data_IF_146230618249
#
_entry.id   IF_146230618249
#
_cell.length_a   1.000
_cell.length_b   1.000
_cell.length_c   1.000
_cell.angle_alpha   90.00
_cell.angle_beta   90.00
_cell.angle_gamma   90.00
#
_symmetry.space_group_name_H-M   'P 1'
#
loop_
_entity.id
_entity.type
_entity.pdbx_description
1 polymer ?
#
# COMPACT_ATOMS: atom_id res chain seq x y z
N UNK A 1 -29.59 -12.76 11.14
CA UNK A 1 -30.50 -13.69 11.74
C UNK A 1 -29.77 -13.72 13.21
N UNK A 2 -30.72 -14.24 14.11
CA UNK A 2 -30.44 -13.95 15.43
C UNK A 2 -30.64 -15.46 15.89
N UNK A 3 -29.06 -16.19 16.74
CA UNK A 3 -28.85 -17.77 17.23
C UNK A 3 -28.14 -17.74 18.19
N UNK A 4 -28.55 -18.66 19.13
CA UNK A 4 -28.46 -18.80 20.44
C UNK A 4 -26.54 -18.70 20.73
N UNK A 5 -26.24 -17.68 21.92
CA UNK A 5 -25.11 -17.33 22.13
C UNK A 5 -24.57 -16.21 20.93
N UNK A 6 -25.32 -15.92 20.09
CA UNK A 6 -24.66 -14.73 19.46
C UNK A 6 -24.64 -13.63 20.27
N UNK A 7 -23.07 -12.66 20.49
CA UNK A 7 -22.33 -11.92 20.72
C UNK A 7 -23.35 -10.49 21.14
N UNK A 8 -24.56 -9.56 21.79
CA UNK A 8 -25.12 -8.25 21.78
C UNK A 8 -23.68 -7.21 21.36
N UNK A 9 -22.89 -7.68 21.78
CA UNK A 9 -21.99 -6.43 21.32
C UNK A 9 -20.90 -6.91 20.33
N UNK A 10 -19.86 -6.04 19.67
CA UNK A 10 -19.24 -6.52 18.81
C UNK A 10 -18.22 -5.17 18.31
N UNK A 11 -16.77 -5.36 18.49
CA UNK A 11 -16.21 -4.75 17.90
C UNK A 11 -15.86 -4.84 16.24
N UNK A 12 -15.68 -3.80 15.23
CA UNK A 12 -14.90 -4.47 13.90
C UNK A 12 -13.50 -3.95 13.51
N UNK A 13 -13.27 -4.33 12.79
CA UNK A 13 -11.96 -3.54 11.71
C UNK A 13 -11.89 -3.46 10.67
N UNK A 14 -12.25 -2.83 10.15
CA UNK A 14 -12.75 -2.19 8.81
C UNK A 14 -11.40 -2.09 7.77
N UNK A 15 -10.70 -2.89 7.04
CA UNK A 15 -9.71 -3.14 5.59
C UNK A 15 -10.10 -2.90 4.35
N UNK A 16 -9.86 -1.65 4.08
CA UNK A 16 -10.23 -1.12 2.75
C UNK A 16 -8.70 -1.32 2.35
N UNK A 17 -8.82 -2.23 0.59
CA UNK A 17 -7.38 -2.97 -0.17
C UNK A 17 -7.36 -1.26 -1.50
N UNK A 18 -5.94 -1.61 -2.10
CA UNK A 18 -6.48 -0.26 -3.00
C UNK A 18 -6.93 1.01 -2.46
N UNK A 19 -6.69 1.31 -1.28
CA UNK A 19 -7.21 2.49 -1.11
C UNK A 19 -6.28 3.94 -0.82
N UNK A 20 -6.92 5.01 -1.47
CA UNK A 20 -5.91 6.02 -1.21
C UNK A 20 -5.91 6.63 0.26
N UNK A 21 -4.64 7.27 0.79
CA UNK A 21 -5.06 8.37 2.03
C UNK A 21 -6.20 8.72 2.10
N UNK A 22 -7.18 8.72 3.05
CA UNK A 22 -7.91 9.51 3.23
C UNK A 22 -8.06 11.29 3.50
N UNK A 23 -8.59 12.20 3.37
CA UNK A 23 -8.66 13.14 4.20
C UNK A 23 -9.06 13.09 5.59
N UNK A 24 -10.12 12.44 5.82
CA UNK A 24 -10.83 11.93 7.17
C UNK A 24 -11.67 11.19 6.94
N UNK A 25 -11.58 10.18 8.09
CA UNK A 25 -12.75 9.48 8.27
C UNK A 25 -13.84 9.29 9.08
N UNK A 26 -15.15 9.18 8.81
CA UNK A 26 -16.10 9.54 9.62
C UNK A 26 -16.62 8.34 10.11
N UNK A 27 -17.33 8.10 11.26
CA UNK A 27 -18.28 6.81 11.62
C UNK A 27 -19.18 7.57 12.26
N UNK A 28 -20.72 7.20 12.18
CA UNK A 28 -21.60 7.34 12.79
C UNK A 28 -21.55 9.24 12.74
N UNK A 29 -21.08 9.73 11.83
CA UNK A 29 -21.18 10.97 12.06
C UNK A 29 -19.67 11.73 12.96
N UNK A 30 -19.12 10.95 13.36
CA UNK A 30 -17.62 11.17 14.09
C UNK A 30 -16.79 10.89 13.69
N UNK A 31 -16.05 12.01 13.65
CA UNK A 31 -14.28 11.81 12.67
C UNK A 31 -13.85 11.32 13.85
N UNK A 32 -12.94 9.87 12.96
CA UNK A 32 -12.39 8.70 13.79
C UNK A 32 -11.36 8.52 13.18
N UNK A 33 -9.78 8.88 14.07
CA UNK A 33 -8.13 7.97 13.50
C UNK A 33 -8.36 6.85 12.42
N UNK A 34 -7.19 6.86 11.81
CA UNK A 34 -7.18 5.11 10.97
C UNK A 34 -5.54 5.60 10.57
N UNK A 35 -5.46 3.70 10.46
CA UNK A 35 -4.30 3.55 9.98
C UNK A 35 -4.12 3.18 8.66
N UNK A 36 -2.79 3.73 7.88
CA UNK A 36 -2.40 3.12 6.89
C UNK A 36 -1.18 2.41 6.42
N UNK A 37 -1.49 0.83 6.07
CA UNK A 37 -0.79 0.35 5.49
C UNK A 37 0.36 0.89 4.42
N UNK A 38 1.27 1.25 3.56
CA UNK A 38 1.44 1.87 2.34
C UNK A 38 1.99 0.56 1.55
N UNK A 39 2.61 -0.63 2.59
CA UNK A 39 3.26 -1.53 1.63
C UNK A 39 2.13 -2.62 1.38
N UNK A 40 1.03 -2.48 1.47
CA UNK A 40 -0.62 -3.21 1.44
C UNK A 40 -1.40 -2.07 0.46
N UNK A 41 -1.22 -0.52 0.43
CA UNK A 41 -2.03 0.03 -0.04
C UNK A 41 -3.40 0.17 0.31
N UNK A 42 -3.55 -0.09 1.61
CA UNK A 42 -4.55 -0.64 2.75
C UNK A 42 -4.81 0.64 3.44
N UNK A 43 -5.83 1.23 3.89
CA UNK A 43 -6.51 1.62 5.30
C UNK A 43 -7.34 1.01 6.15
N UNK A 44 -6.84 1.16 7.42
CA UNK A 44 -7.58 0.62 8.51
C UNK A 44 -8.34 1.35 9.38
N UNK A 45 -9.40 1.19 9.89
CA UNK A 45 -10.26 1.75 10.79
C UNK A 45 -10.95 1.05 11.68
N UNK A 46 -10.53 0.85 13.03
CA UNK A 46 -10.91 0.44 14.02
C UNK A 46 -12.46 1.20 14.50
N UNK A 47 -13.62 0.35 14.19
CA UNK A 47 -15.10 0.62 14.73
C UNK A 47 -15.38 0.29 16.33
N UNK A 48 -15.23 1.09 17.39
CA UNK A 48 -15.60 0.61 18.76
C UNK A 48 -16.62 -0.22 18.80
N UNK A 49 -16.29 -0.72 19.92
CA UNK A 49 -17.37 -1.99 20.71
C UNK A 49 -18.96 -1.31 20.70
N UNK A 50 -20.08 -1.81 19.55
CA UNK A 50 -21.15 -1.52 19.02
C UNK A 50 -22.32 -2.91 18.93
N UNK A 51 -23.47 -2.54 19.41
CA UNK A 51 -24.64 -3.66 19.36
C UNK A 51 -24.90 -4.22 18.31
N UNK A 52 -24.59 -5.17 17.68
CA UNK A 52 -24.68 -6.02 16.48
C UNK A 52 -26.23 -5.37 15.60
N UNK A 53 -26.86 -5.04 16.39
CA UNK A 53 -28.15 -5.05 16.07
C UNK A 53 -28.57 -3.49 14.81
N UNK A 54 -27.17 -2.83 15.65
CA UNK A 54 -27.28 -1.55 15.40
C UNK A 54 -26.25 -0.84 13.87
N UNK A 55 -27.10 -0.30 12.20
CA UNK A 55 -26.50 -0.19 11.37
C UNK A 55 -25.15 0.90 11.68
N UNK A 56 -24.30 0.49 10.91
CA UNK A 56 -23.12 1.96 11.11
C UNK A 56 -23.10 2.57 9.90
N UNK A 57 -22.37 3.81 9.60
CA UNK A 57 -22.62 4.46 8.71
C UNK A 57 -20.90 4.49 8.57
N UNK A 58 -20.17 4.20 7.56
CA UNK A 58 -18.55 4.79 7.64
C UNK A 58 -18.56 5.32 6.35
N UNK A 59 -18.31 6.61 6.10
CA UNK A 59 -17.62 7.76 5.38
C UNK A 59 -16.12 8.13 4.92
N UNK A 60 -15.96 7.77 4.28
CA UNK A 60 -14.43 7.75 3.82
C UNK A 60 -13.92 8.79 2.69
N UNK A 61 -13.74 10.33 3.15
CA UNK A 61 -13.31 11.46 2.12
C UNK A 61 -12.24 11.43 1.82
N UNK A 62 -11.68 10.91 0.39
CA UNK A 62 -10.52 11.33 -0.44
C UNK A 62 -10.43 12.64 -0.68
N UNK A 63 -9.02 13.11 -0.81
CA UNK A 63 -8.49 14.26 -1.61
C UNK A 63 -9.51 14.15 -3.26
N UNK A 64 -9.64 15.17 -3.73
CA UNK A 64 -10.17 15.34 -5.36
C UNK A 64 -9.34 15.08 -6.35
N UNK A 65 -8.06 15.13 -6.03
CA UNK A 65 -6.54 14.67 -6.98
C UNK A 65 -5.86 13.94 -5.96
N UNK A 66 -6.41 12.80 -5.43
CA UNK A 66 -6.07 11.33 -4.65
C UNK A 66 -5.37 10.80 -6.08
N UNK A 67 -4.73 9.59 -5.30
CA UNK A 67 -3.85 8.95 -7.06
C UNK A 67 -5.10 7.81 -6.96
N UNK A 68 -5.22 7.02 -8.33
CA UNK A 68 -5.87 5.91 -8.28
C UNK A 68 -5.21 4.89 -8.05
N UNK A 69 -5.21 3.60 -7.13
CA UNK A 69 -4.35 2.70 -6.82
C UNK A 69 -4.60 1.13 -7.39
N UNK A 70 -6.17 1.07 -8.19
CA UNK A 70 -6.81 -0.32 -8.62
C UNK A 70 -6.18 -0.80 -9.97
N UNK A 71 -5.06 -0.08 -10.26
CA UNK A 71 -4.25 -0.23 -11.47
C UNK A 71 -3.26 -1.46 -11.62
N UNK A 72 -3.23 -2.58 -10.44
CA UNK A 72 -2.35 -3.36 -10.25
C UNK A 72 -0.74 -2.71 -9.46
N UNK A 73 -0.94 -1.80 -8.91
CA UNK A 73 0.08 -1.04 -8.03
C UNK A 73 0.84 -1.52 -7.20
N UNK A 74 -0.41 -2.39 -6.54
CA UNK A 74 -0.04 -3.29 -5.35
C UNK A 74 0.57 -4.60 -5.56
N UNK A 75 0.72 -5.32 -6.73
CA UNK A 75 1.18 -5.96 -7.53
C UNK A 75 2.97 -5.55 -7.72
N UNK A 76 2.86 -4.53 -8.37
CA UNK A 76 3.78 -4.07 -8.78
C UNK A 76 4.91 -3.54 -7.64
N UNK A 77 4.36 -2.88 -6.68
CA UNK A 77 5.05 -2.80 -5.36
C UNK A 77 5.62 -4.06 -4.56
N UNK A 78 4.99 -4.84 -4.72
CA UNK A 78 5.24 -6.25 -4.02
C UNK A 78 6.33 -6.84 -5.32
N UNK A 79 6.23 -6.92 -6.32
CA UNK A 79 7.15 -7.71 -6.94
C UNK A 79 8.30 -6.88 -7.27
N UNK A 80 8.74 -5.59 -7.32
CA UNK A 80 9.88 -4.76 -7.15
C UNK A 80 10.60 -5.39 -5.58
N UNK A 81 9.81 -5.04 -4.82
CA UNK A 81 10.47 -5.63 -3.23
C UNK A 81 11.06 -6.42 -3.23
N UNK A 82 10.38 -7.44 -3.69
CA UNK A 82 10.45 -9.47 -3.38
C UNK A 82 11.87 -9.38 -4.25
N UNK A 83 11.99 -8.75 -5.34
CA UNK A 83 12.90 -8.83 -6.44
C UNK A 83 14.39 -8.34 -5.88
N UNK A 84 13.97 -7.16 -5.17
CA UNK A 84 15.33 -6.13 -4.59
C UNK A 84 15.65 -7.49 -3.21
N UNK A 85 14.61 -7.93 -2.50
CA UNK A 85 14.94 -8.63 -1.43
C UNK A 85 15.94 -9.85 -2.21
N UNK A 86 15.47 -10.35 -3.06
CA UNK A 86 15.89 -11.59 -3.54
C UNK A 86 17.36 -11.52 -3.81
N UNK A 87 17.97 -10.37 -4.83
CA UNK A 87 18.85 -9.96 -5.36
C UNK A 87 19.91 -9.20 -4.36
N UNK A 88 19.38 -8.85 -2.93
CA UNK A 88 20.01 -8.76 -1.63
C UNK A 88 20.43 -10.01 -1.11
N UNK A 89 19.78 -10.65 -0.87
CA UNK A 89 20.12 -12.22 -0.70
C UNK A 89 21.18 -13.12 -1.26
N UNK A 90 21.24 -12.90 -2.45
CA UNK A 90 22.46 -13.28 -3.41
C UNK A 90 23.88 -12.37 -3.46
N UNK A 91 23.83 -11.16 -3.10
CA UNK A 91 24.79 -10.22 -3.12
C UNK A 91 24.78 -9.10 -2.16
N UNK A 92 24.79 -10.13 -0.40
CA UNK A 92 24.74 -8.91 0.55
C UNK A 92 25.26 -7.71 0.85
N UNK A 93 26.41 -7.24 -0.15
CA UNK A 93 27.52 -6.08 -0.27
C UNK A 93 26.57 -5.16 -1.34
N UNK A 94 25.09 -5.55 -2.01
CA UNK A 94 24.97 -4.38 -3.32
C UNK A 94 24.22 -3.55 -2.13
N UNK A 95 24.43 -2.27 -2.91
CA UNK A 95 23.59 -0.87 -2.82
C UNK A 95 22.83 -0.17 -3.79
N UNK A 96 21.58 -0.38 -3.66
CA UNK A 96 20.63 0.14 -4.48
C UNK A 96 20.86 1.80 -4.87
N UNK A 97 21.38 1.94 -5.87
CA UNK A 97 21.11 3.16 -6.26
C UNK A 97 19.87 3.82 -6.34
N UNK A 98 19.69 4.99 -6.65
CA UNK A 98 18.41 5.81 -6.98
C UNK A 98 18.45 5.53 -8.68
N UNK A 99 17.37 5.26 -9.04
CA UNK A 99 15.66 5.07 -8.45
C UNK A 99 15.28 4.17 -7.78
N UNK A 100 16.13 2.94 -8.19
CA UNK A 100 15.97 1.25 -7.39
C UNK A 100 15.78 1.44 -5.88
N UNK A 101 16.13 2.12 -5.26
CA UNK A 101 16.15 2.15 -3.56
C UNK A 101 15.48 2.97 -3.72
N UNK A 102 14.85 3.86 -3.87
CA UNK A 102 13.40 4.64 -4.04
C UNK A 102 12.27 3.96 -4.23
N UNK A 103 12.29 3.29 -5.49
CA UNK A 103 10.89 1.99 -5.51
C UNK A 103 11.43 1.13 -4.72
N UNK A 104 11.74 0.57 -4.13
CA UNK A 104 12.28 -0.35 -3.02
C UNK A 104 11.61 -0.28 -2.04
N UNK A 105 11.57 0.42 -1.64
CA UNK A 105 11.19 1.53 -0.17
C UNK A 105 10.00 2.34 -0.49
N UNK A 106 9.46 2.42 -1.27
CA UNK A 106 8.23 3.36 -1.99
C UNK A 106 6.91 3.26 -0.71
N UNK A 107 6.69 1.78 -0.42
CA UNK A 107 5.61 1.40 0.74
C UNK A 107 5.78 1.57 2.00
N UNK A 108 7.16 1.82 2.22
CA UNK A 108 7.64 1.70 3.42
C UNK A 108 7.48 3.43 3.78
N UNK A 109 7.38 4.24 2.75
CA UNK A 109 7.57 5.68 2.72
C UNK A 109 6.40 6.34 3.20
N UNK A 110 5.34 5.58 1.91
CA UNK A 110 4.30 5.87 1.85
C UNK A 110 3.46 5.42 3.59
N UNK A 111 3.91 4.88 4.59
CA UNK A 111 3.33 4.13 5.84
C UNK A 111 4.02 5.13 6.76
N UNK A 112 4.73 5.52 6.98
CA UNK A 112 5.58 6.65 7.83
C UNK A 112 5.53 8.24 7.18
N UNK A 113 5.17 8.61 5.93
CA UNK A 113 4.68 9.69 5.39
C UNK A 113 3.11 9.96 4.40
N UNK A 114 1.87 9.75 4.87
CA UNK A 114 0.79 9.54 4.24
C UNK A 114 0.34 10.56 3.40
N UNK A 115 0.88 11.57 3.80
CA UNK A 115 1.05 12.87 3.03
C UNK A 115 1.28 13.21 1.77
N UNK A 116 2.72 12.50 1.27
CA UNK A 116 3.64 12.01 0.43
C UNK A 116 2.54 11.46 -0.71
N UNK A 117 1.72 10.32 -0.20
CA UNK A 117 1.86 9.66 -1.05
C UNK A 117 1.33 9.38 -2.81
N UNK A 118 0.82 10.53 -3.14
CA UNK A 118 1.11 11.11 -4.65
C UNK A 118 1.72 11.09 -5.16
N UNK A 119 2.99 11.96 -4.25
CA UNK A 119 4.45 12.28 -5.03
C UNK A 119 4.95 10.86 -5.25
N UNK A 120 5.19 9.75 -4.25
CA UNK A 120 5.43 8.70 -3.83
C UNK A 120 4.89 7.95 -5.23
N UNK A 121 3.64 7.99 -5.60
CA UNK A 121 2.78 6.88 -6.45
C UNK A 121 3.78 7.62 -7.75
N UNK A 122 3.40 8.70 -8.02
CA UNK A 122 3.97 9.52 -9.44
C UNK A 122 5.09 8.79 -9.79
N UNK A 123 6.32 9.15 -8.64
CA UNK A 123 7.62 9.03 -8.72
C UNK A 123 7.80 7.39 -9.05
N UNK A 124 7.03 6.41 -8.67
CA UNK A 124 7.28 4.81 -8.77
C UNK A 124 6.72 5.03 -10.19
N UNK A 125 5.75 5.13 -10.44
CA UNK A 125 5.14 4.75 -12.48
C UNK A 125 5.90 5.12 -12.91
N UNK A 126 6.74 6.32 -13.02
CA UNK A 126 7.45 7.18 -13.95
C UNK A 126 8.88 6.09 -13.55
N UNK A 127 9.32 5.65 -12.83
CA UNK A 127 10.79 5.03 -12.39
C UNK A 127 10.28 3.40 -13.15
N UNK A 128 9.19 3.15 -12.92
CA UNK A 128 8.78 1.86 -13.47
C UNK A 128 8.23 1.97 -15.03
N UNK A 129 8.45 2.76 -15.42
CA UNK A 129 8.21 2.92 -17.10
C UNK A 129 9.46 2.77 -17.49
N UNK A 130 10.65 3.18 -16.54
CA UNK A 130 12.46 2.68 -17.14
C UNK A 130 12.99 1.66 -16.52
N UNK A 131 12.79 0.58 -16.06
CA UNK A 131 12.66 -0.40 -14.98
C UNK A 131 13.85 -1.10 -15.91
N UNK A 132 13.79 -1.30 -17.11
CA UNK A 132 15.26 -2.21 -17.67
C UNK A 132 16.15 -1.01 -17.36
N UNK A 133 16.52 0.28 -17.77
CA UNK A 133 17.76 1.38 -17.92
C UNK A 133 17.67 1.29 -16.16
N UNK A 134 16.90 1.28 -15.23
CA UNK A 134 17.45 1.46 -13.88
C UNK A 134 17.91 0.05 -13.51
N UNK A 135 17.74 -1.11 -13.68
CA UNK A 135 18.07 -2.68 -13.31
C UNK A 135 19.65 -2.47 -14.17
N UNK A 136 19.96 -2.29 -15.00
CA UNK A 136 21.39 -1.80 -15.67
C UNK A 136 21.93 -1.16 -15.46
N UNK A 137 21.61 0.62 -14.71
CA UNK A 137 22.13 1.05 -13.91
C UNK A 137 22.62 0.61 -12.42
N UNK A 138 21.93 -0.47 -12.40
CA UNK A 138 22.32 -1.31 -10.98
C UNK A 138 23.07 -2.50 -10.41
N UNK A 139 23.31 -2.76 -12.01
CA UNK A 139 24.20 -4.24 -12.33
C UNK A 139 23.50 -5.34 -12.70
N UNK A 140 22.38 -4.74 -12.31
CA UNK A 140 21.58 -6.06 -12.55
C UNK A 140 20.63 -6.61 -14.05
N UNK A 141 21.66 -7.84 -14.54
CA UNK A 141 21.37 -8.27 -15.47
C UNK A 141 20.81 -9.83 -15.52
N UNK A 142 20.43 -10.11 -16.76
CA UNK A 142 20.25 -11.44 -16.90
C UNK A 142 19.40 -12.28 -16.61
N UNK A 143 19.55 -13.33 -15.84
CA UNK A 143 18.49 -13.91 -15.01
C UNK A 143 17.45 -12.82 -14.03
N UNK A 144 18.28 -12.32 -13.63
CA UNK A 144 17.54 -11.61 -12.40
C UNK A 144 17.09 -10.29 -12.76
N UNK A 145 17.41 -9.88 -13.74
CA UNK A 145 16.48 -8.69 -14.52
C UNK A 145 15.22 -8.86 -15.04
N UNK A 146 15.10 -10.49 -15.79
CA UNK A 146 14.05 -10.74 -16.30
C UNK A 146 13.04 -10.95 -14.76
N UNK A 147 13.50 -11.72 -14.07
CA UNK A 147 12.63 -11.62 -12.78
C UNK A 147 12.08 -10.43 -12.32
N UNK A 148 12.60 -9.22 -12.65
CA UNK A 148 12.13 -7.98 -12.51
C UNK A 148 10.68 -7.80 -13.54
N UNK A 149 10.95 -7.69 -14.60
CA UNK A 149 10.49 -7.88 -15.64
C UNK A 149 8.96 -8.73 -15.78
N UNK A 150 8.62 -9.67 -15.03
CA UNK A 150 7.74 -10.78 -15.22
C UNK A 150 6.57 -10.25 -14.45
N UNK A 151 6.33 -9.00 -14.42
CA UNK A 151 5.35 -8.87 -13.53
C UNK A 151 4.02 -8.26 -14.21
N UNK A 152 3.70 -8.78 -15.83
CA UNK A 152 2.62 -7.98 -16.11
C UNK A 152 1.63 -9.55 -16.66
#
# INVERSE_FOLDING_TARGET
GEYSGMPAHRQYRLKLVASAVPEKVVVDGKQTDFEYDGNNLSLMVDIPETDCSNEKTIEVVYAKDAPVLTDGLIGKFRHIQQNCIAVKYHNPGIVFAEPLGTMESAGIAMTYNPEKQKQIVETFRKNYASLADILKQNGIEGEDARKFMLAE
#
